data_IF_774763908188
#
_entry.id   IF_774763908188
#
_cell.length_a   1.000
_cell.length_b   1.000
_cell.length_c   1.000
_cell.angle_alpha   90.00
_cell.angle_beta   90.00
_cell.angle_gamma   90.00
#
_symmetry.space_group_name_H-M   'P 1'
#
loop_
_entity.id
_entity.type
_entity.pdbx_description
1 polymer ?
#
# COMPACT_ATOMS: atom_id res chain seq x y z
N UNK A 1 -15.90 -0.16 -10.66
CA UNK A 1 -15.67 -0.79 -9.33
C UNK A 1 -14.87 -1.30 -9.02
N UNK A 2 -13.92 -0.96 -8.10
CA UNK A 2 -13.21 -2.13 -7.70
C UNK A 2 -13.05 -2.85 -5.97
N UNK A 3 -12.74 -3.82 -5.53
CA UNK A 3 -12.64 -4.16 -4.26
C UNK A 3 -11.60 -4.60 -3.57
N UNK A 4 -10.94 -4.11 -2.55
CA UNK A 4 -9.79 -4.50 -1.92
C UNK A 4 -10.34 -4.70 -0.65
N UNK A 5 -9.15 -5.93 -0.02
CA UNK A 5 -9.54 -6.05 1.42
C UNK A 5 -8.58 -5.57 2.29
N UNK A 6 -8.81 -5.01 3.43
CA UNK A 6 -7.77 -4.82 4.42
C UNK A 6 -7.35 -5.51 5.01
N UNK A 7 -6.03 -6.64 4.83
CA UNK A 7 -5.89 -7.08 5.92
C UNK A 7 -4.51 -7.99 5.45
N UNK A 8 -3.43 -8.34 7.14
CA UNK A 8 -2.15 -9.12 6.40
C UNK A 8 -2.70 -10.96 6.74
N UNK A 9 -3.83 -11.40 7.19
CA UNK A 9 -3.93 -12.57 7.23
C UNK A 9 -4.34 -13.44 5.53
N UNK A 10 -2.88 -14.37 5.85
CA UNK A 10 -3.46 -15.12 4.11
C UNK A 10 -5.23 -15.91 3.97
N UNK A 11 -5.52 -16.28 5.08
CA UNK A 11 -6.77 -17.01 4.98
C UNK A 11 -7.68 -16.58 4.94
N UNK A 12 -7.76 -15.01 5.35
CA UNK A 12 -8.91 -13.98 4.68
C UNK A 12 -8.96 -13.79 3.38
N UNK A 13 -7.29 -13.40 3.04
CA UNK A 13 -7.24 -13.03 1.72
C UNK A 13 -7.66 -14.34 0.78
N UNK A 14 -7.33 -16.03 0.83
CA UNK A 14 -8.03 -16.97 -0.10
C UNK A 14 -9.73 -16.59 0.24
N UNK A 15 -9.69 -16.63 1.47
CA UNK A 15 -12.01 -17.02 1.56
C UNK A 15 -12.04 -15.45 0.58
N UNK A 16 -11.39 -14.55 0.87
CA UNK A 16 -12.27 -13.17 -0.59
C UNK A 16 -11.67 -13.43 -1.76
N UNK A 17 -10.56 -13.85 -1.88
CA UNK A 17 -10.20 -14.41 -3.30
C UNK A 17 -11.23 -15.58 -4.06
N UNK A 18 -11.63 -16.80 -3.20
CA UNK A 18 -12.67 -17.40 -3.41
C UNK A 18 -13.93 -16.80 -3.59
N UNK A 19 -14.16 -15.82 -3.40
CA UNK A 19 -15.52 -15.25 -3.79
C UNK A 19 -15.82 -14.57 -5.45
N UNK A 20 -14.71 -14.60 -6.14
CA UNK A 20 -14.06 -13.88 -7.50
C UNK A 20 -14.61 -12.64 -7.80
N UNK A 21 -14.51 -11.66 -6.80
CA UNK A 21 -14.85 -10.28 -6.90
C UNK A 21 -13.89 -9.60 -6.01
N UNK A 22 -12.62 -10.00 -5.96
CA UNK A 22 -11.74 -9.62 -5.27
C UNK A 22 -10.39 -8.68 -6.03
N UNK A 23 -10.38 -7.83 -5.87
CA UNK A 23 -9.43 -6.61 -7.27
C UNK A 23 -7.92 -6.63 -6.39
N UNK A 24 -7.67 -6.60 -5.09
CA UNK A 24 -6.73 -6.17 -4.78
C UNK A 24 -6.68 -6.39 -3.16
N UNK A 25 -5.32 -6.35 -2.39
CA UNK A 25 -5.12 -6.07 -1.09
C UNK A 25 -4.62 -4.63 -0.57
N UNK A 26 -4.82 -4.47 0.67
CA UNK A 26 -3.99 -3.52 1.20
C UNK A 26 -3.78 -4.22 2.44
N UNK A 27 -2.66 -3.56 2.85
CA UNK A 27 -2.02 -3.91 4.36
C UNK A 27 -1.20 -3.18 4.82
N UNK A 28 -1.11 -3.01 6.26
CA UNK A 28 0.00 -1.88 6.47
C UNK A 28 0.95 -2.69 7.71
N UNK A 29 1.50 -2.40 8.24
CA UNK A 29 2.77 -2.75 9.37
C UNK A 29 2.00 -3.05 10.80
N UNK A 30 0.88 -2.43 10.59
CA UNK A 30 0.10 -3.05 11.97
C UNK A 30 -0.87 -3.81 12.17
N UNK A 31 -1.28 -4.41 10.72
CA UNK A 31 -1.85 -5.28 10.05
C UNK A 31 -0.53 -6.54 10.31
N UNK A 32 0.17 -6.93 9.97
CA UNK A 32 1.50 -7.11 9.81
C UNK A 32 1.69 -8.13 10.90
N UNK A 33 1.63 -7.30 12.20
CA UNK A 33 2.03 -7.06 13.93
C UNK A 33 1.26 -8.36 14.42
N UNK A 34 -0.19 -8.08 13.75
CA UNK A 34 -1.40 -8.61 14.50
C UNK A 34 -0.98 -10.17 14.20
N UNK A 35 -0.44 -10.23 12.93
CA UNK A 35 -0.07 -11.85 12.25
C UNK A 35 0.81 -12.50 12.56
N UNK A 36 1.46 -12.07 13.37
CA UNK A 36 3.18 -12.07 14.21
C UNK A 36 4.09 -11.96 13.26
N UNK A 37 3.91 -11.25 11.98
CA UNK A 37 4.70 -10.94 11.38
C UNK A 37 5.64 -10.01 11.36
N UNK A 38 6.67 -10.29 11.82
CA UNK A 38 7.59 -9.10 11.85
C UNK A 38 9.46 -9.78 11.43
N UNK A 39 10.48 -8.78 11.52
CA UNK A 39 11.25 -8.51 10.85
C UNK A 39 11.14 -8.20 9.01
N UNK A 40 12.79 -7.56 8.17
CA UNK A 40 12.62 -7.03 7.53
C UNK A 40 12.00 -8.82 6.05
N UNK A 41 12.93 -9.44 6.60
CA UNK A 41 13.08 -10.50 5.42
C UNK A 41 11.12 -11.65 5.77
N UNK A 42 10.69 -11.41 6.90
CA UNK A 42 9.36 -12.37 6.82
C UNK A 42 8.56 -11.08 6.55
N UNK A 43 8.15 -9.75 6.81
CA UNK A 43 7.28 -9.14 5.95
C UNK A 43 7.27 -8.81 4.84
N UNK A 44 9.09 -8.89 3.78
CA UNK A 44 9.17 -9.24 2.35
C UNK A 44 8.23 -10.55 2.17
N UNK A 45 8.78 -11.85 2.72
CA UNK A 45 8.03 -12.52 1.70
C UNK A 45 6.86 -12.75 2.25
N UNK A 46 6.01 -12.55 3.14
CA UNK A 46 4.95 -12.09 3.55
C UNK A 46 3.96 -11.76 2.65
N UNK A 47 4.85 -10.38 1.82
CA UNK A 47 4.56 -9.51 0.69
C UNK A 47 4.04 -10.23 -0.44
N UNK A 48 4.92 -11.44 -0.68
CA UNK A 48 5.10 -11.93 -1.83
C UNK A 48 4.17 -13.19 -1.84
N UNK A 49 3.92 -14.26 -0.61
CA UNK A 49 2.87 -14.87 -0.89
C UNK A 49 1.61 -14.11 -0.98
N UNK A 50 1.09 -12.88 -0.34
CA UNK A 50 0.17 -12.43 -0.54
C UNK A 50 -0.47 -12.32 -2.10
N UNK A 51 0.58 -11.70 -2.91
CA UNK A 51 0.58 -11.58 -4.15
C UNK A 51 0.18 -13.38 -5.06
N UNK A 52 0.75 -13.99 -4.76
CA UNK A 52 0.76 -15.02 -4.96
C UNK A 52 -0.54 -15.90 -4.77
N UNK A 53 -1.28 -15.13 -4.10
CA UNK A 53 -2.80 -15.62 -3.71
C UNK A 53 -3.57 -14.94 -4.44
N UNK A 54 -3.28 -13.30 -4.92
CA UNK A 54 -4.45 -12.19 -4.85
C UNK A 54 -3.97 -12.10 -6.72
N UNK A 55 -5.17 -11.90 -7.75
CA UNK A 55 -5.08 -11.71 -8.78
C UNK A 55 -5.27 -9.93 -8.70
N UNK A 56 -4.42 -9.30 -8.39
CA UNK A 56 -4.82 -7.50 -8.60
C UNK A 56 -3.58 -6.73 -7.67
N UNK A 57 -3.97 -5.95 -7.50
CA UNK A 57 -2.85 -5.08 -6.69
C UNK A 57 -2.69 -5.26 -5.33
N UNK A 58 -1.39 -5.27 -4.69
CA UNK A 58 -1.24 -5.50 -3.44
C UNK A 58 -0.63 -4.34 -3.10
N UNK A 59 -1.04 -3.43 -1.75
CA UNK A 59 -0.01 -2.25 -1.44
C UNK A 59 0.35 -2.63 -0.34
N UNK A 60 2.17 -2.59 -0.30
CA UNK A 60 2.91 -2.59 0.61
C UNK A 60 3.88 -1.13 0.74
N UNK A 61 3.25 -0.89 2.40
CA UNK A 61 3.82 0.92 2.65
C UNK A 61 5.08 0.23 3.15
N UNK A 62 5.95 1.44 2.98
CA UNK A 62 6.98 2.17 3.58
C UNK A 62 7.03 2.51 5.04
N UNK A 63 8.08 2.36 5.76
CA UNK A 63 7.83 2.75 7.48
C UNK A 63 9.04 4.05 7.41
N UNK A 64 9.99 3.93 6.60
CA UNK A 64 10.78 5.32 6.69
C UNK A 64 9.95 6.99 6.53
N UNK A 65 10.07 7.37 7.05
CA UNK A 65 9.26 8.56 7.21
C UNK A 65 10.11 10.30 6.30
N UNK A 66 10.93 9.75 5.59
CA UNK A 66 12.19 10.78 5.15
C UNK A 66 11.75 10.46 3.45
N UNK A 67 12.25 11.79 3.17
CA UNK A 67 11.91 10.85 1.06
C UNK A 67 13.15 10.18 1.11
N UNK A 68 13.73 10.20 1.26
CA UNK A 68 15.16 9.18 0.76
C UNK A 68 15.37 7.84 1.35
N UNK A 69 14.47 7.47 2.07
CA UNK A 69 14.22 6.63 2.98
C UNK A 69 13.07 5.48 2.26
N UNK A 70 12.29 6.84 1.83
CA UNK A 70 10.80 5.79 0.88
C UNK A 70 11.33 5.70 -0.19
N UNK A 71 12.33 6.27 -0.96
CA UNK A 71 12.74 5.94 -2.16
C UNK A 71 13.07 4.53 -2.43
N UNK A 72 14.33 3.97 -1.30
CA UNK A 72 14.99 2.95 -0.74
C UNK A 72 13.66 1.95 -0.50
N UNK A 73 13.27 2.40 0.01
CA UNK A 73 11.91 1.17 0.66
C UNK A 73 11.27 0.86 -0.25
N UNK A 74 11.01 2.04 -0.86
CA UNK A 74 10.05 1.71 -2.36
C UNK A 74 10.02 1.17 -3.04
N UNK A 75 11.83 1.29 -4.25
CA UNK A 75 12.14 0.80 -5.28
C UNK A 75 12.62 -0.95 -4.50
N UNK A 76 12.48 -1.32 -3.75
CA UNK A 76 12.88 -2.15 -2.64
C UNK A 76 11.68 -3.37 -2.93
N UNK A 77 10.22 -2.56 -2.49
CA UNK A 77 8.96 -3.10 -2.71
C UNK A 77 8.53 -3.39 -4.01
N UNK A 78 8.84 -2.58 -4.68
CA UNK A 78 8.52 -2.56 -6.17
C UNK A 78 9.22 -3.84 -6.68
N UNK A 79 10.24 -4.11 -6.37
CA UNK A 79 11.21 -5.36 -7.20
C UNK A 79 10.49 -6.91 -6.97
N UNK A 80 10.20 -6.74 -5.42
CA UNK A 80 9.51 -8.12 -5.12
C UNK A 80 8.16 -8.72 -6.13
N UNK A 81 7.33 -8.21 -6.93
CA UNK A 81 6.81 -8.65 -7.51
C UNK A 81 6.12 -7.45 -8.19
N UNK A 82 5.42 -7.84 -9.66
CA UNK A 82 4.67 -6.88 -10.61
C UNK A 82 3.70 -6.10 -9.77
N UNK A 83 2.69 -7.01 -9.22
CA UNK A 83 1.61 -6.91 -8.61
C UNK A 83 1.46 -5.57 -7.33
N UNK A 84 2.74 -5.38 -6.91
CA UNK A 84 3.14 -3.98 -5.72
C UNK A 84 2.86 -2.66 -5.94
N UNK A 85 1.98 -2.12 -4.87
CA UNK A 85 1.46 -0.95 -5.14
C UNK A 85 2.31 -0.13 -3.80
N UNK A 86 2.82 0.76 -4.03
CA UNK A 86 3.88 1.32 -2.99
C UNK A 86 2.73 2.32 -2.34
N UNK A 87 2.47 1.66 -1.35
CA UNK A 87 1.95 2.72 -0.10
C UNK A 87 2.88 3.59 0.39
N UNK A 88 2.66 5.01 0.27
CA UNK A 88 3.47 6.05 0.87
C UNK A 88 2.21 7.12 1.99
N UNK A 89 2.69 7.84 3.03
CA UNK A 89 2.06 8.40 3.65
C UNK A 89 1.59 9.72 2.94
N UNK A 90 0.28 10.40 3.06
CA UNK A 90 0.30 11.97 3.07
C UNK A 90 0.58 13.19 3.83
N UNK A 91 2.05 12.99 3.22
CA UNK A 91 3.47 13.94 4.35
C UNK A 91 3.80 14.73 2.87
N UNK A 92 4.22 15.63 3.02
CA UNK A 92 5.25 16.37 2.25
C UNK A 92 6.32 15.75 1.65
N UNK A 93 7.11 14.80 2.70
CA UNK A 93 7.95 13.52 2.01
C UNK A 93 7.23 12.55 1.28
N UNK A 94 6.41 11.97 1.74
CA UNK A 94 5.39 11.56 0.39
C UNK A 94 4.99 11.60 -0.59
N UNK A 95 4.60 12.61 -0.40
CA UNK A 95 4.04 13.04 -1.99
C UNK A 95 5.18 13.56 -2.88
N UNK A 96 6.33 14.00 -2.54
CA UNK A 96 7.36 13.98 -2.97
C UNK A 96 7.84 12.61 -3.83
N UNK A 97 8.03 11.74 -2.66
CA UNK A 97 8.00 9.99 -3.34
C UNK A 97 6.95 9.50 -4.33
N UNK A 98 5.73 10.05 -3.88
CA UNK A 98 4.87 9.47 -4.92
C UNK A 98 5.11 10.19 -6.65
N UNK A 99 5.42 11.48 -6.36
CA UNK A 99 5.77 11.88 -7.80
C UNK A 99 7.05 11.44 -8.23
N UNK A 100 8.26 10.52 -7.47
CA UNK A 100 9.45 10.43 -8.19
C UNK A 100 9.07 8.97 -8.03
N UNK A 101 8.13 7.96 -8.00
CA UNK A 101 7.19 6.77 -8.50
C UNK A 101 6.75 6.95 -9.61
N UNK A 102 5.57 7.70 -9.15
CA UNK A 102 5.28 7.61 -10.83
C UNK A 102 5.57 8.43 -11.73
N UNK A 103 6.56 8.90 -12.07
CA UNK A 103 7.73 9.18 -13.02
C UNK A 103 7.84 7.97 -13.90
N UNK A 104 8.50 7.30 -13.13
CA UNK A 104 9.12 5.90 -13.13
C UNK A 104 8.13 4.49 -13.54
N UNK A 105 6.96 4.97 -13.75
CA UNK A 105 6.15 3.85 -14.04
C UNK A 105 5.38 3.00 -12.24
N UNK A 106 5.89 3.26 -11.38
CA UNK A 106 5.47 2.43 -10.14
C UNK A 106 4.41 3.29 -9.81
N UNK A 107 3.55 2.14 -9.47
CA UNK A 107 2.41 2.32 -8.94
C UNK A 107 2.64 2.85 -7.50
N UNK A 108 1.32 3.57 -7.12
CA UNK A 108 1.15 4.17 -5.65
C UNK A 108 0.35 4.55 -4.87
N UNK A 109 0.30 3.85 -3.51
CA UNK A 109 -0.89 4.61 -2.76
C UNK A 109 -0.86 5.22 -1.64
N UNK A 110 -1.71 6.62 -1.56
CA UNK A 110 -1.16 7.68 -1.24
C UNK A 110 -2.26 7.44 0.16
N UNK A 111 -1.81 7.13 1.58
CA UNK A 111 -2.61 7.01 2.58
C UNK A 111 -2.84 8.30 3.78
N UNK A 112 -3.44 7.84 4.76
CA UNK A 112 -3.43 8.94 5.64
C UNK A 112 -3.98 10.41 5.14
N UNK A 113 -5.08 10.07 4.15
CA UNK A 113 -5.85 10.92 3.47
C UNK A 113 -7.06 11.42 4.47
N UNK A 114 -6.88 13.10 5.06
CA UNK A 114 -8.02 13.28 5.59
C UNK A 114 -9.10 14.13 5.36
N UNK A 115 -8.56 14.57 4.05
CA UNK A 115 -9.58 16.26 3.33
C UNK A 115 -9.40 15.98 1.70
N UNK A 116 -10.53 16.34 1.24
CA UNK A 116 -10.68 16.56 -0.12
C UNK A 116 -9.29 17.01 -0.63
N UNK A 117 -8.94 17.91 -0.30
CA UNK A 117 -7.68 19.01 -1.12
C UNK A 117 -6.76 17.52 -0.85
N UNK A 118 -6.09 17.38 0.21
CA UNK A 118 -5.09 16.38 0.78
C UNK A 118 -5.00 15.30 -0.99
N UNK A 119 -6.40 14.68 -1.34
CA UNK A 119 -6.84 13.92 -2.28
C UNK A 119 -6.46 14.12 -3.71
N UNK A 120 -6.85 15.60 -4.02
CA UNK A 120 -6.54 16.66 -5.01
C UNK A 120 -5.00 16.12 -5.41
N UNK A 121 -4.05 16.77 -4.14
CA UNK A 121 -2.71 16.73 -4.35
C UNK A 121 -2.03 15.39 -4.52
N UNK A 122 -2.80 14.09 -4.03
CA UNK A 122 -2.07 12.92 -4.30
C UNK A 122 -2.36 12.53 -5.38
N UNK A 123 -3.65 12.90 -5.94
CA UNK A 123 -3.87 12.39 -7.27
C UNK A 123 -2.90 13.46 -8.58
N UNK A 124 -2.50 14.55 -8.15
CA UNK A 124 -1.88 15.87 -8.47
C UNK A 124 -0.43 14.89 -9.37
N UNK A 125 0.22 14.93 -7.99
CA UNK A 125 1.62 13.51 -7.61
C UNK A 125 1.56 12.30 -8.53
N UNK A 126 0.19 11.95 -9.03
CA UNK A 126 0.44 10.71 -9.90
C UNK A 126 -0.02 9.15 -9.26
N UNK A 127 -0.91 9.77 -8.10
CA UNK A 127 -1.32 8.47 -7.26
C UNK A 127 -1.95 7.99 -7.91
N UNK A 128 -1.55 6.50 -8.36
CA UNK A 128 -2.97 5.22 -8.25
C UNK A 128 -4.35 5.14 -7.84
N UNK A 129 -3.88 5.20 -6.59
CA UNK A 129 -4.44 4.90 -5.48
C UNK A 129 -4.29 6.07 -4.31
N UNK A 130 -5.79 6.63 -4.06
CA UNK A 130 -5.82 7.22 -2.47
C UNK A 130 -6.73 6.59 -1.66
N UNK A 131 -5.86 6.53 -0.23
CA UNK A 131 -6.69 6.27 0.92
C UNK A 131 -6.92 6.68 1.94
N UNK A 132 -8.76 7.49 1.95
CA UNK A 132 -9.05 8.76 2.86
C UNK A 132 -9.60 7.73 3.98
N UNK A 133 -9.22 8.32 5.06
CA UNK A 133 -9.50 7.95 6.21
C UNK A 133 -11.30 8.21 6.77
N UNK A 134 -11.84 7.46 7.27
CA UNK A 134 -13.42 7.40 7.81
C UNK A 134 -13.68 7.55 8.73
N UNK A 135 -13.82 8.45 9.76
CA UNK A 135 -14.19 8.61 10.68
C UNK A 135 -13.43 8.76 12.34
N UNK A 136 -12.00 8.75 11.53
CA UNK A 136 -10.79 8.97 12.44
C UNK A 136 -11.08 10.05 13.08
N UNK A 137 -11.16 11.23 12.20
CA UNK A 137 -11.09 12.76 13.28
C UNK A 137 -12.46 12.96 13.79
N UNK A 138 -13.34 11.97 13.60
CA UNK A 138 -14.69 11.77 14.45
C UNK A 138 -14.61 11.43 15.90
N UNK A 139 -13.22 10.64 16.07
CA UNK A 139 -12.74 9.92 17.28
C UNK A 139 -11.71 11.02 18.19
#
# INVERSE_FOLDING_TARGET
>A
MKFFIDTANLDQIKEAQALGVLDGVTTNPSLMAKEGISGKNNVLKHYVDICNIVDGDVSAEVIATDYEGMIKEGEELSELHEQIVVKLPMTKEGIKACKYFSDRGIKTNVTLVFSAGQALLAAKAGATYVSPFIGRLDD
#
